data_IF_515323133437
#
_entry.id   IF_515323133437
#
_cell.length_a   1.000
_cell.length_b   1.000
_cell.length_c   1.000
_cell.angle_alpha   90.00
_cell.angle_beta   90.00
_cell.angle_gamma   90.00
#
_symmetry.space_group_name_H-M   'P 1'
#
loop_
_entity.id
_entity.type
_entity.pdbx_description
1 polymer ?
#
# COMPACT_ATOMS: atom_id res chain seq x y z
N UNK A 1 -18.50 -26.04 14.15
CA UNK A 1 -18.14 -24.47 13.29
C UNK A 1 -16.73 -24.73 12.52
N UNK A 2 -16.57 -25.07 11.02
CA UNK A 2 -15.52 -25.16 10.62
C UNK A 2 -14.49 -23.80 10.11
N UNK A 3 -14.10 -23.40 10.40
CA UNK A 3 -13.09 -22.17 10.15
C UNK A 3 -11.73 -21.92 8.85
N UNK A 4 -12.71 -23.13 8.92
CA UNK A 4 -11.01 -23.97 7.61
C UNK A 4 -11.22 -23.17 6.15
N UNK A 5 -12.55 -23.11 5.92
CA UNK A 5 -13.13 -22.72 4.86
C UNK A 5 -12.62 -21.30 4.23
N UNK A 6 -12.74 -20.40 5.06
CA UNK A 6 -12.60 -18.79 5.03
C UNK A 6 -11.30 -19.10 3.74
N UNK A 7 -9.77 -19.03 4.28
CA UNK A 7 -9.04 -18.63 4.01
C UNK A 7 -8.77 -19.90 2.56
N UNK A 8 -9.64 -20.60 2.07
CA UNK A 8 -9.35 -21.51 1.27
C UNK A 8 -10.35 -21.03 0.00
N UNK A 9 -11.07 -20.42 0.43
CA UNK A 9 -12.59 -19.82 -0.61
C UNK A 9 -11.48 -18.35 -0.96
N UNK A 10 -11.07 -17.73 -0.14
CA UNK A 10 -10.24 -16.47 -0.05
C UNK A 10 -9.33 -16.41 -1.13
N UNK A 11 -8.22 -17.56 -0.86
CA UNK A 11 -7.21 -18.32 -1.73
C UNK A 11 -8.01 -18.18 -3.63
N UNK A 12 -9.21 -19.42 -3.48
CA UNK A 12 -9.47 -19.70 -4.49
C UNK A 12 -10.48 -18.36 -5.31
N UNK A 13 -10.61 -17.60 -4.68
CA UNK A 13 -11.19 -15.95 -5.16
C UNK A 13 -10.01 -15.16 -5.42
N UNK A 14 -9.11 -15.10 -4.82
CA UNK A 14 -7.90 -14.04 -5.12
C UNK A 14 -6.67 -14.55 -6.05
N UNK A 15 -7.05 -15.95 -6.36
CA UNK A 15 -6.13 -16.95 -7.28
C UNK A 15 -5.89 -15.92 -8.52
N UNK A 16 -6.77 -16.25 -9.35
CA UNK A 16 -7.11 -16.26 -10.57
C UNK A 16 -6.78 -14.55 -10.96
N UNK A 17 -6.64 -13.28 -10.05
CA UNK A 17 -6.43 -12.38 -10.23
C UNK A 17 -4.88 -12.03 -10.26
N UNK A 18 -4.07 -13.04 -9.77
CA UNK A 18 -2.47 -13.33 -9.52
C UNK A 18 -2.03 -14.14 -10.73
N UNK A 19 -2.61 -14.73 -11.88
CA UNK A 19 -2.66 -15.53 -12.62
C UNK A 19 -2.71 -15.33 -13.92
N UNK A 20 -3.63 -13.96 -14.16
CA UNK A 20 -4.28 -13.58 -15.46
C UNK A 20 -3.16 -12.79 -16.31
N UNK A 21 -3.52 -12.74 -17.66
CA UNK A 21 -2.70 -11.90 -18.36
C UNK A 21 -2.19 -9.98 -17.90
N UNK A 22 -2.99 -9.98 -17.11
CA UNK A 22 -2.65 -8.70 -16.20
C UNK A 22 -1.66 -8.70 -15.54
N UNK A 23 -1.29 -10.09 -14.61
CA UNK A 23 -0.22 -10.43 -13.49
C UNK A 23 0.67 -9.58 -13.30
N UNK A 24 1.69 -9.24 -15.05
CA UNK A 24 2.96 -8.75 -14.62
C UNK A 24 2.77 -6.87 -14.42
N UNK A 25 1.28 -6.14 -14.24
CA UNK A 25 0.97 -5.12 -14.01
C UNK A 25 0.97 -5.33 -12.73
N UNK A 26 0.08 -5.82 -12.05
CA UNK A 26 -0.76 -6.39 -10.61
C UNK A 26 0.60 -6.43 -9.70
N UNK A 27 1.66 -7.65 -10.29
CA UNK A 27 2.54 -7.45 -9.46
C UNK A 27 3.66 -6.40 -9.08
N UNK A 28 4.23 -5.85 -10.46
CA UNK A 28 4.74 -4.83 -10.21
C UNK A 28 4.15 -3.29 -9.58
N UNK A 29 3.03 -3.26 -9.45
CA UNK A 29 2.22 -2.27 -8.85
C UNK A 29 2.54 -2.83 -6.99
N UNK A 30 2.29 -4.14 -6.96
CA UNK A 30 2.40 -4.52 -5.60
C UNK A 30 3.88 -4.28 -4.84
N UNK A 31 4.81 -4.73 -5.65
CA UNK A 31 5.89 -4.49 -5.52
C UNK A 31 6.53 -2.81 -5.50
N UNK A 32 5.92 -2.31 -6.08
CA UNK A 32 6.03 -0.85 -5.62
C UNK A 32 5.67 -0.43 -4.49
N UNK A 33 4.44 -0.81 -4.42
CA UNK A 33 3.74 -0.52 -3.13
C UNK A 33 4.76 -0.97 -1.82
N UNK A 34 5.06 -2.11 -2.02
CA UNK A 34 6.11 -3.13 -0.62
C UNK A 34 7.63 -2.15 -1.17
N UNK A 35 7.89 -1.86 -1.85
CA UNK A 35 8.80 -1.33 -1.64
C UNK A 35 9.19 0.42 -1.10
N UNK A 36 8.21 0.80 -1.60
CA UNK A 36 7.60 2.31 -0.88
C UNK A 36 7.27 2.38 0.78
N UNK A 37 6.34 1.21 1.16
CA UNK A 37 6.08 0.58 2.34
C UNK A 37 7.91 0.75 3.28
N UNK A 38 8.45 0.23 2.85
CA UNK A 38 10.10 -0.42 3.00
C UNK A 38 10.67 0.97 3.21
N UNK A 39 10.24 1.87 2.52
CA UNK A 39 11.27 2.75 2.27
C UNK A 39 10.22 3.99 3.16
N UNK A 40 9.28 4.45 3.40
CA UNK A 40 8.75 4.76 4.75
C UNK A 40 9.08 4.63 5.61
N UNK A 41 9.47 3.28 6.34
CA UNK A 41 10.18 2.79 7.62
C UNK A 41 11.58 3.62 7.55
N UNK A 42 12.00 3.22 6.50
CA UNK A 42 13.48 3.73 6.39
C UNK A 42 13.98 5.17 6.93
N UNK A 43 12.42 5.90 5.98
CA UNK A 43 12.76 7.29 6.30
C UNK A 43 11.51 7.66 8.08
N UNK A 44 11.38 6.57 8.50
CA UNK A 44 10.81 6.88 9.78
C UNK A 44 12.03 6.76 10.83
N UNK A 45 13.26 5.78 10.46
CA UNK A 45 14.38 5.62 11.35
C UNK A 45 15.12 6.61 10.81
N UNK A 46 14.90 7.29 10.09
CA UNK A 46 15.97 8.52 9.72
C UNK A 46 15.66 10.35 10.56
N UNK A 47 13.92 10.11 10.73
CA UNK A 47 13.30 10.93 11.66
C UNK A 47 13.47 10.86 13.00
N UNK A 48 13.65 9.04 13.64
CA UNK A 48 14.38 9.29 15.06
C UNK A 48 16.08 9.69 15.19
N UNK A 49 16.49 9.46 14.10
CA UNK A 49 17.99 9.79 14.58
C UNK A 49 17.86 11.16 14.61
N UNK A 50 17.59 11.60 13.10
CA UNK A 50 17.34 12.98 13.36
C UNK A 50 16.94 14.03 15.19
N UNK A 51 15.77 13.07 15.25
CA UNK A 51 15.22 13.84 16.24
C UNK A 51 16.36 14.12 17.81
N UNK A 52 17.20 12.48 17.71
CA UNK A 52 18.10 12.53 18.61
C UNK A 52 19.01 13.34 18.18
N UNK A 53 19.87 13.86 17.44
CA UNK A 53 20.61 15.05 16.63
C UNK A 53 20.13 15.92 17.24
N UNK A 54 18.82 16.62 16.48
CA UNK A 54 18.33 18.36 17.22
C UNK A 54 18.21 18.58 18.79
N UNK A 55 18.11 17.41 19.41
CA UNK A 55 17.66 17.80 21.02
C UNK A 55 19.39 17.24 21.04
N UNK A 56 20.16 17.24 20.62
CA UNK A 56 21.69 17.27 21.54
C UNK A 56 22.46 18.29 21.41
N UNK A 57 21.77 19.00 20.09
CA UNK A 57 22.44 20.22 19.35
C UNK A 57 21.77 21.41 20.31
N UNK A 58 20.70 21.21 20.41
CA UNK A 58 19.89 22.48 21.53
C UNK A 58 20.35 22.09 23.15
N UNK A 59 20.68 20.81 23.49
CA UNK A 59 21.13 21.07 24.68
C UNK A 59 23.18 21.20 24.72
N UNK A 60 23.56 20.97 23.77
CA UNK A 60 25.23 21.39 23.35
C UNK A 60 25.03 23.14 23.62
N UNK A 61 23.78 23.95 23.32
CA UNK A 61 23.42 24.94 22.11
C UNK A 61 24.04 25.37 21.44
N UNK A 62 24.05 24.30 20.80
CA UNK A 62 24.91 24.68 19.34
C UNK A 62 24.36 25.18 18.12
N UNK A 63 24.67 26.20 18.00
CA UNK A 63 23.73 26.99 17.15
C UNK A 63 23.60 26.60 15.20
N UNK A 64 24.94 26.37 15.31
CA UNK A 64 25.71 25.79 14.09
C UNK A 64 24.79 24.30 13.53
N UNK A 65 24.99 23.95 14.37
CA UNK A 65 24.56 22.89 14.07
C UNK A 65 23.11 22.03 14.17
N UNK A 66 22.28 23.43 15.38
CA UNK A 66 20.80 23.35 14.80
C UNK A 66 20.25 23.88 13.53
N UNK A 67 21.08 24.82 13.04
CA UNK A 67 20.34 25.04 11.66
C UNK A 67 20.53 24.15 10.54
N UNK A 68 22.06 23.40 10.79
CA UNK A 68 21.99 22.50 9.67
C UNK A 68 21.22 21.40 9.56
N UNK A 69 20.86 21.52 11.20
CA UNK A 69 19.81 20.28 11.61
C UNK A 69 18.01 20.87 10.65
N UNK A 70 17.71 21.77 11.06
CA UNK A 70 16.64 22.42 10.45
C UNK A 70 16.48 22.17 8.84
N UNK A 71 17.87 21.77 8.24
CA UNK A 71 17.89 21.76 6.80
C UNK A 71 17.57 20.12 6.57
N UNK A 72 18.24 19.37 7.27
CA UNK A 72 18.40 17.79 7.42
C UNK A 72 16.96 17.90 7.46
N UNK A 73 16.01 18.20 8.38
CA UNK A 73 14.63 17.82 8.74
C UNK A 73 13.85 18.60 7.49
N UNK A 74 14.05 19.33 6.61
CA UNK A 74 13.38 19.51 5.86
C UNK A 74 13.57 18.54 4.74
N UNK A 75 14.63 18.04 4.09
CA UNK A 75 14.91 17.02 3.11
C UNK A 75 14.07 15.55 3.79
N UNK A 76 13.97 15.75 5.01
CA UNK A 76 13.29 14.00 5.38
C UNK A 76 12.02 14.44 5.31
N UNK A 77 11.58 15.72 5.61
CA UNK A 77 9.84 15.70 5.55
C UNK A 77 9.31 15.89 3.84
N UNK A 78 10.07 16.56 3.19
CA UNK A 78 10.03 16.46 1.75
C UNK A 78 9.72 15.18 0.91
N UNK A 79 10.70 14.09 1.23
CA UNK A 79 11.22 12.75 1.21
C UNK A 79 9.65 11.98 1.67
N UNK A 80 9.39 12.15 2.98
CA UNK A 80 8.40 11.74 3.55
C UNK A 80 6.68 11.98 3.01
N UNK A 81 6.55 13.19 2.72
CA UNK A 81 5.66 13.69 2.12
C UNK A 81 5.39 12.86 0.60
N UNK A 82 6.57 12.91 -0.28
CA UNK A 82 6.41 12.45 -1.38
C UNK A 82 6.42 10.98 -1.55
N UNK A 83 6.97 10.35 -0.61
CA UNK A 83 6.56 8.40 -0.20
C UNK A 83 5.41 8.29 0.13
N UNK A 84 4.86 8.75 0.83
CA UNK A 84 3.74 9.21 1.22
C UNK A 84 2.62 9.12 0.22
N UNK A 85 2.54 10.05 -0.44
CA UNK A 85 1.81 10.57 -1.80
C UNK A 85 1.62 9.21 -2.66
N UNK A 86 3.01 8.72 -3.40
CA UNK A 86 3.22 7.89 -4.15
C UNK A 86 2.62 6.63 -3.56
N UNK A 87 2.77 5.91 -2.10
CA UNK A 87 2.39 4.86 -1.77
C UNK A 87 0.82 4.95 -1.85
N UNK A 88 0.01 5.78 -1.58
CA UNK A 88 -1.25 5.91 -1.31
C UNK A 88 -1.24 6.33 -3.09
N UNK A 89 -1.42 6.69 -3.72
CA UNK A 89 -1.69 6.50 -4.94
C UNK A 89 -1.46 5.14 -5.91
N UNK A 90 -0.44 4.65 -5.47
CA UNK A 90 -0.33 3.01 -5.82
C UNK A 90 -1.40 2.31 -5.74
N UNK A 91 -1.91 2.47 -3.95
CA UNK A 91 -2.26 2.01 -3.28
C UNK A 91 -4.07 1.69 -3.59
N UNK A 92 -4.44 3.18 -4.38
CA UNK A 92 -5.66 2.99 -5.07
C UNK A 92 -5.67 2.48 -6.46
N UNK A 93 -4.58 2.81 -7.21
CA UNK A 93 -4.39 1.92 -8.42
C UNK A 93 -4.85 0.34 -8.47
N UNK A 94 -3.86 -0.07 -7.23
CA UNK A 94 -4.46 -1.69 -6.94
C UNK A 94 -5.45 -1.73 -6.17
N UNK A 95 -6.23 -0.76 -5.87
CA UNK A 95 -7.75 -1.06 -5.09
C UNK A 95 -8.43 -1.04 -6.22
N UNK A 96 -8.20 -0.05 -7.06
CA UNK A 96 -9.21 0.39 -8.35
C UNK A 96 -9.46 -0.94 -9.57
N UNK A 97 -8.49 -1.74 -9.96
CA UNK A 97 -8.01 -2.61 -10.39
C UNK A 97 -8.27 -4.43 -9.92
N UNK A 98 -8.69 -4.34 -8.70
CA UNK A 98 -9.15 -5.30 -8.09
C UNK A 98 -10.41 -5.11 -7.99
N UNK A 99 -10.69 -4.18 -7.64
CA UNK A 99 -12.45 -3.94 -7.79
C UNK A 99 -13.14 -4.28 -8.68
N UNK A 100 -12.27 -3.79 -10.03
CA UNK A 100 -13.22 -3.86 -11.03
C UNK A 100 -12.98 -5.66 -11.62
N UNK A 101 -11.74 -5.73 -11.46
CA UNK A 101 -11.76 -7.59 -11.80
C UNK A 101 -13.17 -8.50 -11.05
N UNK A 102 -12.84 -8.38 -9.33
CA UNK A 102 -14.32 -8.92 -8.71
C UNK A 102 -15.45 -8.44 -9.68
N UNK A 103 -15.94 -7.42 -9.58
CA UNK A 103 -17.26 -7.00 -10.09
C UNK A 103 -17.54 -7.90 -11.18
N UNK A 104 -16.47 -8.12 -12.23
CA UNK A 104 -16.36 -8.48 -13.62
C UNK A 104 -16.71 -9.92 -13.15
N UNK A 105 -15.66 -10.76 -12.13
CA UNK A 105 -16.17 -11.97 -12.09
C UNK A 105 -17.26 -12.51 -11.14
N UNK A 106 -18.02 -11.23 -10.27
CA UNK A 106 -18.89 -12.15 -9.86
C UNK A 106 -20.16 -11.74 -10.41
N UNK A 107 -20.46 -11.10 -11.23
CA UNK A 107 -21.33 -10.72 -12.57
C UNK A 107 -21.34 -11.37 -13.43
N UNK A 108 -19.98 -12.19 -14.09
CA UNK A 108 -20.13 -13.16 -15.04
C UNK A 108 -20.72 -14.61 -13.93
N UNK A 109 -20.00 -14.52 -13.20
CA UNK A 109 -20.60 -16.14 -12.46
C UNK A 109 -22.12 -15.75 -12.38
N UNK A 110 -22.67 -14.52 -11.52
CA UNK A 110 -24.38 -14.26 -11.33
C UNK A 110 -25.39 -14.88 -12.65
N UNK A 111 -24.51 -14.07 -13.88
CA UNK A 111 -25.41 -14.43 -15.56
C UNK A 111 -25.35 -15.68 -15.77
N UNK A 112 -24.13 -15.97 -15.42
CA UNK A 112 -23.87 -17.64 -16.26
C UNK A 112 -24.84 -18.85 -15.28
N UNK A 113 -25.15 -18.48 -13.92
CA UNK A 113 -26.16 -19.32 -13.16
C UNK A 113 -27.94 -19.32 -13.60
N UNK A 114 -28.04 -19.12 -14.03
CA UNK A 114 -29.42 -18.61 -14.96
C UNK A 114 -30.53 -18.04 -13.08
N UNK A 115 -29.88 -17.23 -12.59
CA UNK A 115 -30.60 -16.85 -11.03
C UNK A 115 -31.48 -15.89 -11.62
N UNK A 116 -31.50 -15.34 -12.67
CA UNK A 116 -32.84 -14.22 -13.27
C UNK A 116 -34.18 -15.05 -13.04
N UNK A 117 -34.38 -16.49 -13.49
CA UNK A 117 -35.02 -17.27 -13.82
C UNK A 117 -35.99 -18.10 -12.45
N UNK A 118 -35.27 -17.79 -11.18
CA UNK A 118 -35.98 -18.36 -9.81
C UNK A 118 -36.26 -16.80 -8.85
N UNK A 119 -36.56 -16.07 -9.48
CA UNK A 119 -36.78 -14.76 -8.62
C UNK A 119 -38.31 -14.20 -9.24
N UNK A 120 -38.98 -15.06 -10.51
CA UNK A 120 -40.04 -15.01 -11.02
C UNK A 120 -41.04 -16.03 -11.15
N UNK A 121 -40.92 -16.95 -9.60
CA UNK A 121 -41.97 -17.48 -9.07
C UNK A 121 -41.88 -17.01 -7.41
#
# INVERSE_FOLDING_TARGET
MKKTGFLTAFWSLTKPYWVSAQRKKALSLLAALVGLSIGLVWVEVQWNIWNNDFYNALQKKDETEFLRQLGVFTGIAVLWVVARVYRLYFQQILLIEWRTWLNEHLLSQWLKDRAYHRLQL
#
